data_IF_357216649326
#
_entry.id   IF_357216649326
#
_cell.length_a   1.000
_cell.length_b   1.000
_cell.length_c   1.000
_cell.angle_alpha   90.00
_cell.angle_beta   90.00
_cell.angle_gamma   90.00
#
_symmetry.space_group_name_H-M   'P 1'
#
loop_
_entity.id
_entity.type
_entity.pdbx_description
1 polymer ?
#
# COMPACT_ATOMS: atom_id res chain seq x y z
N UNK A 1 18.24 13.05 30.19
CA UNK A 1 16.42 12.85 30.04
C UNK A 1 15.59 13.86 29.87
N UNK A 2 15.82 14.93 30.24
CA UNK A 2 14.90 16.24 29.76
C UNK A 2 14.28 16.69 28.37
N UNK A 3 15.87 16.30 27.42
CA UNK A 3 15.61 16.81 26.09
C UNK A 3 14.92 15.40 25.18
N UNK A 4 15.26 13.90 25.66
CA UNK A 4 15.12 13.31 24.94
C UNK A 4 13.43 13.10 25.12
N UNK A 5 12.28 13.59 26.32
CA UNK A 5 11.47 13.59 26.41
C UNK A 5 10.62 14.15 25.21
N UNK A 6 11.22 15.66 25.19
CA UNK A 6 10.71 16.61 23.95
C UNK A 6 10.32 16.27 22.58
N UNK A 7 11.92 15.36 22.41
CA UNK A 7 12.07 14.99 20.95
C UNK A 7 11.09 13.88 20.25
N UNK A 8 10.92 12.91 21.66
CA UNK A 8 9.97 11.74 21.70
C UNK A 8 8.26 12.62 21.22
N UNK A 9 7.75 13.27 22.58
CA UNK A 9 6.60 13.86 21.72
C UNK A 9 6.65 15.01 20.67
N UNK A 10 7.17 15.57 20.12
CA UNK A 10 7.35 16.34 18.96
C UNK A 10 7.41 15.26 17.62
N UNK A 11 8.08 14.19 17.73
CA UNK A 11 8.13 13.03 16.84
C UNK A 11 6.54 12.33 16.72
N UNK A 12 5.85 12.31 18.02
CA UNK A 12 4.47 11.76 17.84
C UNK A 12 3.83 12.80 17.14
N UNK A 13 3.52 13.91 17.84
CA UNK A 13 3.24 15.00 16.91
C UNK A 13 3.03 15.41 15.15
N UNK A 14 4.49 14.92 15.09
CA UNK A 14 4.58 14.89 13.59
C UNK A 14 3.63 13.85 12.95
N UNK A 15 4.23 12.47 13.58
CA UNK A 15 3.34 11.43 13.09
C UNK A 15 1.62 11.72 12.97
N UNK A 16 1.22 12.52 13.79
CA UNK A 16 -0.60 12.74 13.87
C UNK A 16 -0.97 13.43 12.95
N UNK A 17 -0.27 14.41 12.77
CA UNK A 17 -0.39 16.14 12.12
C UNK A 17 0.09 15.13 10.21
N UNK A 18 1.14 14.79 10.07
CA UNK A 18 1.25 14.06 8.87
C UNK A 18 -0.17 12.87 7.91
N UNK A 19 -0.63 11.78 9.43
CA UNK A 19 -1.26 11.46 9.36
C UNK A 19 -3.02 12.31 8.98
N UNK A 20 -2.89 13.09 9.61
CA UNK A 20 -4.29 14.32 9.31
C UNK A 20 -4.03 14.66 8.06
N UNK A 21 -2.74 15.07 7.61
CA UNK A 21 -2.87 15.65 6.26
C UNK A 21 -2.83 14.40 5.33
N UNK A 22 -1.90 13.55 5.49
CA UNK A 22 -2.69 12.35 4.13
C UNK A 22 -4.12 12.08 4.16
N UNK A 23 -4.92 12.01 5.25
CA UNK A 23 -6.34 12.12 5.28
C UNK A 23 -6.65 13.18 4.64
N UNK A 24 -6.44 14.47 4.18
CA UNK A 24 -6.79 15.82 3.36
C UNK A 24 -6.16 15.19 1.86
N UNK A 25 -5.77 14.27 1.59
CA UNK A 25 -5.47 13.89 0.86
C UNK A 25 -3.61 15.03 0.66
N UNK A 26 -3.05 15.40 1.42
CA UNK A 26 -2.07 16.37 0.67
C UNK A 26 -0.56 15.53 1.40
N UNK A 27 -0.16 14.21 0.25
CA UNK A 27 0.57 13.78 0.79
C UNK A 27 2.14 13.83 0.47
N UNK A 28 2.02 15.34 -0.51
CA UNK A 28 3.29 16.05 -0.77
C UNK A 28 3.83 16.55 0.92
N UNK A 29 2.56 17.62 1.67
CA UNK A 29 2.74 18.36 3.16
C UNK A 29 2.68 17.11 4.05
N UNK A 30 2.56 15.57 4.01
CA UNK A 30 2.63 14.99 4.70
C UNK A 30 4.31 14.20 4.74
N UNK A 31 4.31 13.86 3.68
CA UNK A 31 6.03 13.81 3.18
C UNK A 31 6.96 14.57 3.81
N UNK A 32 6.63 16.12 3.56
CA UNK A 32 7.47 16.93 4.25
C UNK A 32 7.36 17.10 5.70
N UNK A 33 6.57 16.90 6.51
CA UNK A 33 6.29 16.28 8.14
C UNK A 33 7.44 15.64 8.30
N UNK A 34 7.12 14.30 7.92
CA UNK A 34 7.95 12.96 8.10
C UNK A 34 9.96 13.56 7.83
N UNK A 35 10.31 14.23 6.68
CA UNK A 35 11.35 14.48 6.54
C UNK A 35 11.99 15.59 7.36
N UNK A 36 11.11 16.48 7.52
CA UNK A 36 11.81 17.24 9.08
C UNK A 36 11.73 16.81 10.15
N UNK A 37 11.22 15.98 10.54
CA UNK A 37 11.32 14.77 12.07
C UNK A 37 12.56 13.87 11.50
N UNK A 38 13.05 13.50 10.37
CA UNK A 38 14.00 12.88 10.20
C UNK A 38 14.93 14.08 9.98
N UNK A 39 14.97 15.05 9.93
CA UNK A 39 16.15 15.64 10.27
C UNK A 39 16.67 16.79 11.32
N UNK A 40 15.23 16.60 11.99
CA UNK A 40 15.51 16.66 13.75
C UNK A 40 16.25 15.93 14.24
N UNK A 41 15.95 14.74 13.58
CA UNK A 41 16.75 13.89 14.50
C UNK A 41 18.46 13.23 14.01
N UNK A 42 18.38 13.47 13.13
CA UNK A 42 20.12 13.51 12.27
C UNK A 42 20.60 14.88 13.03
N UNK A 43 19.82 16.03 13.21
CA UNK A 43 21.19 16.74 13.70
C UNK A 43 21.10 16.39 14.97
N UNK A 44 20.24 16.07 15.59
CA UNK A 44 20.67 15.19 16.98
C UNK A 44 21.26 14.01 17.55
N UNK A 45 21.69 13.13 16.13
CA UNK A 45 23.34 12.26 16.22
C UNK A 45 22.13 11.00 15.99
N UNK A 46 20.50 11.06 15.43
CA UNK A 46 20.16 9.70 15.38
C UNK A 46 19.82 9.46 16.71
N UNK A 47 18.98 9.59 17.53
CA UNK A 47 18.78 8.98 18.74
C UNK A 47 17.35 7.97 18.60
N UNK A 48 17.45 6.70 18.91
CA UNK A 48 16.61 6.26 19.07
C UNK A 48 15.16 6.47 19.91
N UNK A 49 14.25 7.21 19.40
CA UNK A 49 12.59 7.53 20.29
C UNK A 49 11.62 6.76 19.93
N UNK A 50 10.83 6.72 20.99
CA UNK A 50 9.24 6.44 20.97
C UNK A 50 8.67 7.08 19.57
N UNK A 51 7.95 6.50 18.85
CA UNK A 51 7.33 7.14 17.68
C UNK A 51 7.97 7.34 16.11
N UNK A 52 9.53 6.83 15.94
CA UNK A 52 10.24 6.51 14.90
C UNK A 52 10.01 5.79 13.87
N UNK A 53 8.85 4.64 14.73
CA UNK A 53 8.92 3.64 14.15
C UNK A 53 7.82 4.15 13.05
N UNK A 54 6.38 4.83 13.68
CA UNK A 54 5.44 5.53 13.45
C UNK A 54 6.11 6.38 11.91
N UNK A 55 7.12 6.96 12.46
CA UNK A 55 7.50 7.87 11.09
C UNK A 55 8.01 7.55 9.99
N UNK A 56 8.81 6.46 10.04
CA UNK A 56 9.38 4.56 8.84
C UNK A 56 8.07 4.08 8.47
N UNK A 57 7.13 4.23 9.19
CA UNK A 57 5.52 3.55 8.70
C UNK A 57 5.31 4.18 8.01
N UNK A 58 4.90 5.66 8.38
CA UNK A 58 4.21 6.39 7.43
C UNK A 58 4.96 7.10 6.20
N UNK A 59 6.19 7.13 6.27
CA UNK A 59 6.78 7.64 4.79
C UNK A 59 6.69 6.56 3.82
N UNK A 60 6.41 4.84 4.85
CA UNK A 60 6.21 3.42 3.44
C UNK A 60 5.03 3.88 2.65
N UNK A 61 3.83 4.19 3.63
CA UNK A 61 2.35 4.30 3.10
C UNK A 61 2.11 5.04 2.27
N UNK A 62 2.93 5.96 2.18
CA UNK A 62 3.58 7.46 1.44
C UNK A 62 3.92 6.94 0.33
N UNK A 63 5.42 6.06 -0.22
CA UNK A 63 6.04 5.52 -0.95
C UNK A 63 5.05 4.39 -1.88
N UNK A 64 4.47 3.74 -1.00
CA UNK A 64 3.52 2.57 -1.58
C UNK A 64 2.49 3.45 -2.39
N UNK A 65 1.63 4.47 -2.24
CA UNK A 65 0.80 5.47 -2.80
C UNK A 65 1.84 5.47 -3.95
N UNK A 66 2.82 6.19 -4.14
CA UNK A 66 3.36 6.56 -5.39
C UNK A 66 4.29 5.43 -6.49
N UNK A 67 3.55 4.23 -5.87
CA UNK A 67 4.30 3.46 -6.55
C UNK A 67 5.80 2.91 -6.45
N UNK A 68 6.48 3.39 -5.14
CA UNK A 68 7.82 2.93 -4.98
C UNK A 68 8.36 2.28 -4.15
N UNK A 69 7.67 0.82 -4.62
CA UNK A 69 7.11 -0.32 -3.64
C UNK A 69 8.79 -0.70 -2.83
N UNK A 70 9.84 -0.61 -3.25
CA UNK A 70 11.40 -0.89 -2.52
C UNK A 70 11.13 0.33 -1.10
N UNK A 71 10.86 0.95 -1.91
CA UNK A 71 11.39 2.46 -0.57
C UNK A 71 10.49 2.05 0.68
N UNK A 72 9.23 1.78 0.01
CA UNK A 72 7.99 1.10 0.92
C UNK A 72 8.49 -0.20 1.84
N UNK A 73 8.91 -0.67 1.27
CA UNK A 73 9.59 -1.68 1.74
C UNK A 73 10.78 -1.45 2.66
N UNK A 74 11.98 -0.74 2.30
CA UNK A 74 12.60 -0.29 3.32
C UNK A 74 12.38 0.62 4.68
N UNK A 75 11.87 1.53 4.38
CA UNK A 75 10.72 1.94 5.37
C UNK A 75 10.04 0.83 6.88
N UNK A 76 9.52 0.03 6.09
CA UNK A 76 8.31 -1.16 6.85
C UNK A 76 10.27 -2.06 7.71
N UNK A 77 11.36 -2.26 7.20
CA UNK A 77 12.15 -3.16 7.29
C UNK A 77 12.62 -2.22 8.62
N UNK A 78 12.69 -1.05 8.32
CA UNK A 78 13.14 -0.08 9.27
C UNK A 78 12.59 0.08 10.66
N UNK A 79 10.74 0.34 10.66
CA UNK A 79 10.22 0.28 11.40
C UNK A 79 9.72 -1.09 12.52
N UNK A 80 10.07 -2.17 11.73
CA UNK A 80 10.21 -3.43 12.41
C UNK A 80 11.42 -3.80 13.15
N UNK A 81 12.76 -3.23 12.81
CA UNK A 81 14.09 -3.48 13.29
C UNK A 81 13.96 -2.02 14.84
N UNK A 82 13.00 -1.23 14.54
CA UNK A 82 13.26 0.08 15.61
C UNK A 82 12.22 -0.94 16.79
N UNK A 83 10.71 -1.57 16.08
CA UNK A 83 9.65 -2.31 17.44
C UNK A 83 10.57 -3.22 17.85
N UNK A 84 11.55 -4.01 17.71
CA UNK A 84 12.19 -5.16 18.49
C UNK A 84 13.36 -4.16 19.18
N UNK A 85 13.68 -2.99 18.97
CA UNK A 85 14.76 -2.26 19.83
C UNK A 85 14.19 -1.74 21.00
N UNK A 86 12.35 -1.52 20.75
CA UNK A 86 12.13 -0.62 21.42
C UNK A 86 11.26 -0.82 22.66
N UNK A 87 11.32 -2.15 22.18
CA UNK A 87 10.38 -3.48 23.94
C UNK A 87 9.43 -2.45 24.50
N UNK A 88 8.29 -1.97 23.55
CA UNK A 88 7.37 -0.89 24.34
C UNK A 88 6.07 -0.71 23.17
N UNK A 89 4.70 -1.10 24.25
CA UNK A 89 3.73 -0.74 23.55
C UNK A 89 2.84 -1.89 22.74
N UNK A 90 2.31 -2.89 23.18
CA UNK A 90 1.84 -4.23 21.74
C UNK A 90 0.84 -3.34 21.17
N UNK A 91 0.49 -2.37 20.95
CA UNK A 91 -0.76 -1.60 20.48
C UNK A 91 -0.14 -1.13 18.86
N UNK A 92 0.91 -1.04 18.76
CA UNK A 92 1.62 -0.22 17.96
C UNK A 92 2.20 -1.41 16.54
N UNK A 93 2.15 -2.69 17.11
CA UNK A 93 2.72 -3.75 16.40
C UNK A 93 1.25 -4.06 15.62
N UNK A 94 0.30 -4.04 15.50
CA UNK A 94 -1.04 -4.47 14.82
C UNK A 94 -0.63 -2.81 13.42
N UNK A 95 -0.12 -1.78 13.79
CA UNK A 95 -0.21 -1.07 12.37
C UNK A 95 0.34 -1.11 11.32
N UNK A 96 1.91 -1.52 12.12
CA UNK A 96 2.74 -2.03 10.79
C UNK A 96 2.57 -3.20 10.63
N UNK A 97 1.96 -4.30 11.20
CA UNK A 97 1.36 -5.26 10.47
C UNK A 97 0.32 -4.92 8.98
N UNK A 98 -0.31 -3.93 9.28
CA UNK A 98 -1.38 -3.70 8.33
C UNK A 98 -0.80 -2.69 7.28
N UNK A 99 0.24 -2.05 7.36
CA UNK A 99 0.98 -1.40 6.27
C UNK A 99 2.17 -2.75 5.53
N UNK A 100 2.59 -3.59 6.08
CA UNK A 100 2.88 -4.51 5.58
C UNK A 100 1.92 -5.40 4.68
N UNK A 101 0.92 -5.96 5.39
CA UNK A 101 -0.04 -6.24 4.58
C UNK A 101 -1.03 -5.91 3.25
N UNK A 102 -0.71 -4.36 3.65
CA UNK A 102 -1.18 -3.60 2.49
C UNK A 102 -0.14 -3.86 1.08
N UNK A 103 1.42 -3.48 1.64
CA UNK A 103 2.53 -3.83 0.69
C UNK A 103 2.34 -5.07 0.39
N UNK A 104 2.26 -5.71 0.55
CA UNK A 104 2.16 -7.17 0.47
C UNK A 104 0.87 -7.46 -0.69
N UNK A 105 -0.11 -7.25 0.17
CA UNK A 105 -1.47 -6.85 -1.42
C UNK A 105 -0.81 -5.93 -2.61
N UNK A 106 -0.33 -4.94 -2.63
CA UNK A 106 -0.04 -4.50 -3.64
C UNK A 106 0.91 -4.86 -4.57
N UNK A 107 1.80 -6.03 -3.92
CA UNK A 107 2.91 -7.14 -4.26
C UNK A 107 2.53 -8.01 -5.11
N UNK A 108 1.18 -8.26 -5.02
CA UNK A 108 0.29 -9.61 -5.42
C UNK A 108 0.29 -10.81 -4.80
N UNK A 109 1.67 -10.87 -3.17
CA UNK A 109 1.68 -11.90 -1.95
C UNK A 109 0.46 -11.79 -1.92
N UNK A 110 -1.03 -12.29 -2.01
CA UNK A 110 -2.23 -12.17 -0.71
C UNK A 110 -1.70 -12.96 0.07
N UNK A 111 -1.28 -14.22 -0.14
CA UNK A 111 -1.04 -15.15 0.88
C UNK A 111 -0.11 -14.18 2.33
N UNK A 112 1.00 -13.59 1.90
CA UNK A 112 1.72 -13.00 2.88
C UNK A 112 0.81 -11.68 3.56
N UNK A 113 -0.07 -11.39 2.89
CA UNK A 113 -0.93 -10.04 2.94
C UNK A 113 -2.04 -10.55 4.61
N UNK A 114 -2.36 -11.86 4.41
CA UNK A 114 -3.03 -12.50 5.42
C UNK A 114 -2.66 -12.81 6.20
N UNK A 115 -1.03 -13.56 6.63
CA UNK A 115 -0.24 -13.97 7.39
C UNK A 115 -0.04 -11.99 8.29
N UNK A 116 0.45 -11.29 7.59
CA UNK A 116 0.42 -9.87 8.37
C UNK A 116 -1.15 -9.78 9.14
N UNK A 117 -1.71 -9.76 8.30
CA UNK A 117 -3.16 -9.46 9.17
C UNK A 117 -3.55 -10.10 10.43
N UNK A 118 -3.32 -11.54 10.34
CA UNK A 118 -3.10 -12.66 11.56
C UNK A 118 -2.81 -12.34 12.84
N UNK A 119 -0.89 -11.61 12.02
CA UNK A 119 0.14 -10.74 13.21
C UNK A 119 -0.53 -9.62 13.46
N UNK A 120 -1.24 -8.85 12.84
CA UNK A 120 -2.05 -7.77 13.71
C UNK A 120 -3.16 -8.00 14.70
N UNK A 121 -4.04 -8.85 14.23
CA UNK A 121 -4.65 -9.82 15.03
C UNK A 121 -4.48 -9.78 16.37
N UNK A 122 -3.46 -10.67 16.48
CA UNK A 122 -3.12 -11.38 17.69
C UNK A 122 -2.38 -10.41 18.73
N UNK A 123 -1.57 -9.11 17.97
CA UNK A 123 -1.00 -8.17 18.55
C UNK A 123 -1.90 -6.94 18.83
N UNK A 124 -3.43 -6.84 18.40
CA UNK A 124 -4.07 -5.73 18.85
C UNK A 124 -4.82 -5.77 20.35
N UNK A 125 -4.67 -5.02 20.90
CA UNK A 125 -5.24 -4.52 22.27
C UNK A 125 -6.29 -3.62 21.84
N UNK A 126 -7.14 -3.86 22.58
CA UNK A 126 -8.33 -2.50 22.25
C UNK A 126 -7.82 -1.77 23.29
N UNK A 127 -8.00 -0.74 22.70
CA UNK A 127 -8.02 0.97 23.01
C UNK A 127 -9.09 1.75 22.88
N UNK A 128 -9.38 3.07 23.87
CA UNK A 128 -10.35 3.85 23.62
C UNK A 128 -10.64 4.39 21.89
N UNK A 129 -9.52 4.60 21.48
CA UNK A 129 -9.11 5.16 20.30
C UNK A 129 -10.12 4.16 19.60
N UNK A 130 -10.60 4.80 18.24
CA UNK A 130 -10.99 4.26 17.37
C UNK A 130 -10.32 3.47 16.35
N UNK A 131 -10.07 2.54 15.69
CA UNK A 131 -9.78 1.80 14.57
C UNK A 131 -10.11 2.71 12.86
N UNK A 132 -9.55 3.10 12.59
CA UNK A 132 -10.48 3.78 11.62
C UNK A 132 -10.42 2.87 9.87
N UNK A 133 -9.54 1.94 10.32
CA UNK A 133 -9.24 1.30 8.83
C UNK A 133 -8.71 0.00 9.36
N UNK A 134 -10.09 -0.66 9.90
CA UNK A 134 -9.56 -2.14 10.68
C UNK A 134 -8.65 -3.52 9.77
N UNK A 135 -8.48 -4.34 10.36
CA UNK A 135 -7.43 -5.13 9.57
C UNK A 135 -8.20 -5.89 9.18
N UNK A 136 -9.51 -6.38 10.04
CA UNK A 136 -10.70 -7.05 9.16
C UNK A 136 -11.23 -6.75 8.00
N UNK A 137 -11.38 -5.38 8.05
CA UNK A 137 -11.68 -4.82 6.89
C UNK A 137 -10.68 -4.88 5.56
N UNK A 138 -9.10 -4.83 5.92
CA UNK A 138 -7.79 -5.21 5.06
C UNK A 138 -8.45 -6.54 4.59
N UNK A 139 -8.56 -7.51 5.80
CA UNK A 139 -8.43 -8.63 5.45
C UNK A 139 -10.16 -9.16 4.30
N UNK A 140 -11.04 -8.71 4.47
CA UNK A 140 -12.26 -8.74 3.56
C UNK A 140 -11.66 -8.17 1.82
N UNK A 141 -10.55 -7.31 1.96
CA UNK A 141 -10.31 -6.67 0.65
C UNK A 141 -9.06 -7.71 0.07
N UNK A 142 -8.50 -8.43 0.62
CA UNK A 142 -7.49 -9.37 0.40
C UNK A 142 -8.52 -10.82 -0.12
N UNK A 143 -9.61 -11.37 0.41
CA UNK A 143 -10.03 -12.00 0.25
C UNK A 143 -11.06 -11.78 -1.17
N UNK A 144 -11.44 -10.63 -1.41
CA UNK A 144 -11.80 -10.00 -3.05
C UNK A 144 -10.52 -10.29 -3.96
N UNK A 145 -9.53 -10.05 -3.40
CA UNK A 145 -8.42 -9.97 -4.57
C UNK A 145 -8.03 -11.46 -4.88
N UNK A 146 -8.43 -12.40 -3.59
CA UNK A 146 -8.56 -13.96 -4.25
C UNK A 146 -9.43 -14.31 -4.76
N UNK A 147 -10.80 -13.87 -4.84
CA UNK A 147 -12.23 -14.09 -5.51
C UNK A 147 -12.86 -15.31 -4.77
N UNK A 148 -12.24 -15.05 -3.14
CA UNK A 148 -12.89 -15.99 -2.02
C UNK A 148 -14.53 -14.67 -1.66
N UNK A 149 -15.11 -13.74 -2.81
CA UNK A 149 -16.39 -13.05 -2.44
C UNK A 149 -16.83 -13.46 -1.13
N UNK A 150 -17.14 -15.25 -0.81
CA UNK A 150 -18.88 -15.78 0.24
C UNK A 150 -17.52 -15.13 1.68
N UNK A 151 -16.26 -15.55 1.81
CA UNK A 151 -15.57 -15.00 2.92
C UNK A 151 -15.82 -13.69 3.13
N UNK A 152 -15.70 -12.42 2.33
CA UNK A 152 -16.38 -11.06 2.61
C UNK A 152 -17.00 -11.02 2.67
N UNK A 153 -18.43 -11.70 2.33
CA UNK A 153 -19.77 -11.25 2.71
C UNK A 153 -20.00 -11.57 3.88
N UNK A 154 -19.25 -12.89 4.82
CA UNK A 154 -19.29 -13.63 5.82
C UNK A 154 -19.14 -12.39 6.65
N UNK A 155 -18.13 -11.90 6.53
CA UNK A 155 -17.49 -9.98 7.33
C UNK A 155 -18.59 -9.52 7.19
N UNK A 156 -19.01 -8.67 6.34
CA UNK A 156 -20.03 -8.04 6.34
C UNK A 156 -21.28 -8.63 7.11
N UNK A 157 -21.80 -9.55 7.00
CA UNK A 157 -22.63 -9.81 8.20
C UNK A 157 -22.20 -10.02 9.64
N UNK A 158 -20.77 -10.47 9.98
CA UNK A 158 -20.59 -10.69 11.11
C UNK A 158 -20.29 -9.27 11.35
N UNK A 159 -19.98 -8.25 11.19
CA UNK A 159 -19.71 -6.89 11.21
C UNK A 159 -21.64 -5.94 11.28
N UNK A 160 -22.36 -6.41 11.12
CA UNK A 160 -23.42 -5.85 10.54
C UNK A 160 -24.11 -4.60 10.02
N UNK A 161 -23.11 -5.24 8.81
CA UNK A 161 -22.69 -3.66 7.51
C UNK A 161 -23.92 -3.31 6.87
N UNK A 162 -24.55 -2.68 6.86
CA UNK A 162 -25.90 -2.18 5.89
C UNK A 162 -25.63 -0.91 5.19
N UNK A 163 -26.35 -0.91 4.28
CA UNK A 163 -26.52 0.70 3.36
C UNK A 163 -27.12 1.67 3.98
N UNK A 164 -28.09 1.13 5.17
CA UNK A 164 -28.91 1.77 5.53
C UNK A 164 -28.22 2.86 6.79
N UNK A 165 -28.74 3.61 7.18
CA UNK A 165 -28.13 4.78 8.21
C UNK A 165 -26.96 6.04 8.46
N UNK A 166 -26.65 6.69 9.07
CA UNK A 166 -25.54 7.88 9.20
C UNK A 166 -23.86 7.14 8.41
N UNK A 167 -23.87 7.94 7.89
CA UNK A 167 -22.20 7.40 7.49
C UNK A 167 -21.45 8.19 8.58
N UNK A 168 -20.80 7.73 9.78
CA UNK A 168 -20.25 8.41 10.17
C UNK A 168 -18.65 7.96 9.70
N UNK A 169 -17.35 8.85 10.29
CA UNK A 169 -15.75 8.67 9.75
C UNK A 169 -15.69 7.06 10.27
N UNK A 170 -15.95 6.82 11.57
CA UNK A 170 -15.97 5.87 11.84
C UNK A 170 -15.99 4.55 10.93
N UNK A 171 -17.38 4.12 10.27
CA UNK A 171 -17.74 3.47 9.60
C UNK A 171 -17.74 3.60 8.22
N UNK A 172 -17.02 4.56 7.72
CA UNK A 172 -16.74 5.12 6.45
C UNK A 172 -15.80 4.03 5.59
N UNK A 173 -14.60 3.32 6.35
CA UNK A 173 -14.05 2.32 5.59
C UNK A 173 -14.53 1.05 5.22
N UNK A 174 -15.41 0.58 6.46
CA UNK A 174 -16.22 -0.60 6.15
C UNK A 174 -17.16 -0.61 5.10
N UNK A 175 -17.66 0.31 5.12
CA UNK A 175 -19.06 0.85 4.17
C UNK A 175 -18.33 1.16 2.59
N UNK A 176 -17.31 1.49 2.07
CA UNK A 176 -16.60 1.83 1.18
C UNK A 176 -15.95 -0.06 0.76
N UNK A 177 -15.92 -1.00 1.88
CA UNK A 177 -15.31 -1.89 1.69
C UNK A 177 -16.19 -2.89 1.40
N UNK A 178 -17.64 -2.61 2.07
CA UNK A 178 -19.03 -3.35 1.64
C UNK A 178 -19.08 -2.89 -0.03
N UNK A 179 -18.99 -1.41 -0.31
CA UNK A 179 -19.59 -1.20 -1.80
C UNK A 179 -18.03 -1.92 -3.05
N UNK A 180 -17.06 -2.12 -2.16
CA UNK A 180 -15.97 -2.68 -3.24
C UNK A 180 -16.29 -4.33 -3.30
N UNK A 181 -17.08 -4.70 -2.40
CA UNK A 181 -17.56 -6.11 -2.38
C UNK A 181 -18.73 -6.45 -3.27
N UNK A 182 -19.95 -5.55 -3.25
CA UNK A 182 -20.77 -5.28 -4.50
C UNK A 182 -20.46 -5.19 -5.79
N UNK A 183 -19.70 -4.44 -5.52
CA UNK A 183 -18.67 -4.14 -7.34
C UNK A 183 -17.98 -5.08 -7.59
N UNK A 184 -17.37 -5.39 -6.87
CA UNK A 184 -16.41 -7.11 -7.32
C UNK A 184 -17.67 -8.01 -7.39
N UNK A 185 -18.61 -8.53 -6.84
CA UNK A 185 -20.02 -9.52 -6.93
C UNK A 185 -20.63 -8.94 -8.40
N UNK A 186 -21.10 -7.61 -8.50
CA UNK A 186 -21.66 -7.58 -9.66
C UNK A 186 -20.64 -7.50 -11.54
N UNK A 187 -19.39 -7.28 -10.81
CA UNK A 187 -17.94 -7.44 -12.20
C UNK A 187 -18.16 -8.98 -12.36
N UNK A 188 -18.11 -9.63 -11.13
CA UNK A 188 -18.66 -11.21 -11.19
C UNK A 188 -19.77 -12.15 -12.07
N UNK A 189 -20.89 -11.38 -11.24
CA UNK A 189 -22.41 -12.15 -11.72
C UNK A 189 -22.64 -10.51 -12.47
N UNK A 190 -22.82 -10.34 -13.37
CA UNK A 190 -24.10 -8.97 -13.22
C UNK A 190 -25.79 -9.11 -13.30
N UNK A 191 -25.99 -10.29 -13.07
CA UNK A 191 -27.22 -10.87 -12.86
C UNK A 191 -27.65 -10.67 -11.84
N UNK A 192 -26.59 -10.31 -10.77
CA UNK A 192 -26.86 -10.63 -9.44
C UNK A 192 -26.99 -9.25 -8.73
N UNK A 193 -26.37 -8.50 -9.53
CA UNK A 193 -25.78 -6.94 -9.44
C UNK A 193 -26.67 -5.96 -8.72
N UNK A 194 -26.67 -5.65 -7.11
CA UNK A 194 -27.60 -4.70 -7.15
C UNK A 194 -26.85 -3.24 -7.17
N UNK A 195 -26.66 -2.98 -8.46
CA UNK A 195 -26.00 -1.83 -9.22
C UNK A 195 -26.66 -0.20 -8.55
N UNK A 196 -28.08 -0.05 -8.28
CA UNK A 196 -28.60 0.78 -7.70
C UNK A 196 -28.33 1.08 -6.21
N UNK A 197 -28.42 -0.17 -5.59
CA UNK A 197 -27.81 0.30 -4.24
C UNK A 197 -26.42 0.88 -4.06
N UNK A 198 -25.54 0.01 -4.85
CA UNK A 198 -24.10 0.06 -4.78
C UNK A 198 -24.02 1.76 -5.21
N UNK A 199 -25.17 2.72 -6.67
CA UNK A 199 -24.62 4.13 -6.71
C UNK A 199 -25.48 4.68 -5.72
N UNK A 200 -26.44 4.27 -4.82
CA UNK A 200 -26.94 5.00 -3.52
C UNK A 200 -26.07 5.29 -2.77
N UNK A 201 -25.29 4.23 -2.11
CA UNK A 201 -24.37 3.87 -1.37
C UNK A 201 -23.16 4.91 -1.37
N UNK A 202 -22.39 4.57 -3.11
CA UNK A 202 -21.13 5.41 -3.32
C UNK A 202 -21.48 7.17 -3.53
N UNK A 203 -22.73 7.63 -3.84
CA UNK A 203 -23.04 9.21 -3.69
C UNK A 203 -22.96 9.49 -2.47
N UNK A 204 -23.89 8.81 -1.12
CA UNK A 204 -23.42 8.80 0.06
C UNK A 204 -22.40 9.35 0.45
N UNK A 205 -21.22 8.02 0.14
CA UNK A 205 -20.22 8.51 0.62
C UNK A 205 -19.18 9.17 -0.17
N UNK A 206 -19.30 9.35 -1.45
CA UNK A 206 -18.34 10.70 -1.78
C UNK A 206 -19.07 11.96 -1.40
N UNK A 207 -20.16 12.21 -1.01
CA UNK A 207 -20.96 13.82 -0.80
C UNK A 207 -20.05 13.54 1.03
N UNK A 208 -20.23 12.27 1.68
CA UNK A 208 -19.65 12.37 3.26
C UNK A 208 -17.91 12.77 3.08
N UNK A 209 -17.55 11.77 2.37
CA UNK A 209 -16.11 12.02 2.41
C UNK A 209 -15.51 13.49 1.61
N UNK A 210 -16.25 14.12 0.80
CA UNK A 210 -16.05 15.29 0.31
C UNK A 210 -16.19 16.84 1.27
N UNK A 211 -17.68 16.69 2.05
CA UNK A 211 -17.81 17.48 2.95
C UNK A 211 -16.57 17.16 4.51
N UNK A 212 -16.07 16.28 4.47
CA UNK A 212 -14.80 16.28 5.54
C UNK A 212 -13.92 16.53 4.93
N UNK A 213 -13.37 16.55 4.19
CA UNK A 213 -12.16 16.87 3.18
C UNK A 213 -11.72 14.99 2.89
N UNK A 214 -12.18 14.13 3.11
CA UNK A 214 -11.26 13.15 3.27
C UNK A 214 -10.93 12.14 1.48
N UNK A 215 -10.05 13.53 0.62
CA UNK A 215 -9.42 13.19 -0.36
C UNK A 215 -9.22 12.07 -0.99
N UNK A 216 -8.66 10.89 -0.28
CA UNK A 216 -8.42 9.82 -0.54
C UNK A 216 -9.32 8.65 -0.74
N UNK A 217 -10.18 8.73 0.25
CA UNK A 217 -11.88 8.18 0.70
C UNK A 217 -12.40 8.76 -0.91
N UNK A 218 -12.90 10.37 -1.01
CA UNK A 218 -13.13 10.50 -2.51
C UNK A 218 -12.49 9.96 -3.88
N UNK A 219 -11.41 10.12 -3.65
CA UNK A 219 -10.84 9.39 -5.12
C UNK A 219 -11.04 7.90 -5.55
N UNK A 220 -11.20 7.19 -4.29
CA UNK A 220 -11.21 5.43 -4.25
C UNK A 220 -13.07 5.47 -4.52
N UNK A 221 -13.90 6.12 -4.13
CA UNK A 221 -15.07 6.28 -4.46
C UNK A 221 -15.45 5.90 -5.67
N UNK A 222 -15.01 7.62 -6.50
CA UNK A 222 -15.03 7.70 -8.04
C UNK A 222 -14.12 6.66 -8.57
N UNK A 223 -13.22 6.22 -8.26
CA UNK A 223 -12.86 4.82 -9.02
C UNK A 223 -13.94 3.55 -9.28
N UNK A 224 -14.46 3.65 -7.77
CA UNK A 224 -15.45 2.36 -7.79
C UNK A 224 -16.91 3.18 -9.03
N UNK A 225 -16.91 4.25 -8.71
CA UNK A 225 -18.19 4.47 -9.81
C UNK A 225 -17.85 4.77 -11.58
N UNK A 226 -16.98 5.05 -11.70
CA UNK A 226 -16.39 4.42 -12.80
C UNK A 226 -16.04 3.44 -13.62
N UNK A 227 -15.46 2.45 -12.32
CA UNK A 227 -15.94 0.77 -13.05
C UNK A 227 -16.95 0.13 -12.78
N UNK A 228 -18.42 0.51 -12.05
CA UNK A 228 -19.69 0.19 -12.00
C UNK A 228 -20.17 0.45 -13.34
N UNK A 229 -19.63 1.68 -13.59
CA UNK A 229 -20.90 2.20 -14.85
C UNK A 229 -20.13 1.11 -16.20
N UNK A 230 -18.62 0.83 -16.54
CA UNK A 230 -17.90 -0.03 -17.22
C UNK A 230 -18.63 -1.32 -17.06
N UNK A 231 -18.54 -1.88 -16.09
CA UNK A 231 -19.35 -3.06 -15.21
C UNK A 231 -20.94 -3.03 -15.62
N UNK A 232 -21.57 -2.27 -15.81
CA UNK A 232 -22.91 -1.90 -16.51
C UNK A 232 -22.64 -1.60 -17.82
N UNK A 233 -22.07 -2.12 -18.55
CA UNK A 233 -22.18 -2.11 -19.99
C UNK A 233 -22.33 -0.32 -20.53
N UNK A 234 -22.11 0.72 -19.67
CA UNK A 234 -22.04 2.11 -20.24
C UNK A 234 -20.65 2.67 -19.92
N UNK A 235 -19.55 2.23 -21.04
CA UNK A 235 -17.98 3.15 -20.90
C UNK A 235 -18.06 4.95 -21.12
N UNK A 236 -19.13 5.56 -21.58
CA UNK A 236 -18.94 6.65 -21.83
C UNK A 236 -19.28 7.26 -20.61
N UNK A 237 -20.53 6.70 -19.76
CA UNK A 237 -21.02 7.42 -18.40
C UNK A 237 -19.69 7.02 -17.30
N UNK A 238 -18.51 6.35 -17.51
CA UNK A 238 -17.66 6.14 -16.93
C UNK A 238 -16.18 6.91 -17.12
N UNK A 239 -16.55 7.88 -17.86
CA UNK A 239 -15.89 9.25 -18.27
C UNK A 239 -15.34 9.80 -17.39
N UNK A 240 -16.67 10.84 -16.80
CA UNK A 240 -17.16 11.97 -16.06
C UNK A 240 -16.28 11.47 -14.42
N UNK A 241 -16.78 10.28 -13.94
CA UNK A 241 -16.28 10.09 -12.41
C UNK A 241 -14.54 9.91 -12.36
N UNK A 242 -14.20 9.10 -13.78
CA UNK A 242 -12.58 8.99 -13.82
C UNK A 242 -12.03 9.89 -14.30
N UNK A 243 -12.65 11.31 -14.86
CA UNK A 243 -12.03 12.42 -15.14
C UNK A 243 -11.91 13.03 -13.28
N UNK A 244 -13.04 13.38 -12.38
CA UNK A 244 -12.84 13.34 -11.20
C UNK A 244 -11.82 13.31 -10.24
N UNK A 245 -11.99 11.51 -10.28
CA UNK A 245 -10.68 10.64 -9.68
C UNK A 245 -9.43 11.80 -9.94
N UNK A 246 -9.21 11.32 -11.68
CA UNK A 246 -7.90 11.83 -11.89
C UNK A 246 -7.21 13.41 -11.66
N UNK A 247 -8.39 14.29 -11.45
CA UNK A 247 -7.80 15.71 -11.19
C UNK A 247 -8.32 16.04 -9.32
N UNK A 248 -8.41 15.09 -8.86
CA UNK A 248 -8.62 15.08 -7.08
C UNK A 248 -6.55 14.20 -7.16
N UNK A 249 -6.46 13.18 -7.99
CA UNK A 249 -5.33 12.31 -7.51
C UNK A 249 -4.19 13.51 -8.11
N UNK A 250 -4.15 13.42 -9.27
CA UNK A 250 -2.84 14.46 -9.79
C UNK A 250 -2.12 15.32 -8.65
N UNK A 251 -2.53 16.36 -8.36
CA UNK A 251 -1.48 17.23 -7.05
C UNK A 251 -0.96 16.32 -6.39
N UNK A 252 -1.50 15.29 -5.80
CA UNK A 252 -0.65 14.28 -4.80
C UNK A 252 0.04 13.21 -5.09
N UNK A 253 -0.01 12.86 -6.36
CA UNK A 253 0.38 11.95 -7.39
C UNK A 253 0.08 10.07 -6.85
N UNK A 254 -1.36 10.33 -6.59
CA UNK A 254 -2.19 8.76 -6.09
C UNK A 254 -2.10 7.95 -7.14
N UNK A 255 -1.25 6.90 -7.18
CA UNK A 255 -1.29 5.83 -8.64
C UNK A 255 -2.25 4.59 -7.92
N UNK A 256 -1.62 3.96 -6.54
CA UNK A 256 -2.49 3.13 -5.98
C UNK A 256 -3.76 3.03 -6.04
N UNK A 257 -4.63 3.96 -5.99
CA UNK A 257 -6.12 3.98 -5.67
C UNK A 257 -6.16 3.50 -7.41
N UNK A 258 -5.52 4.01 -9.04
CA UNK A 258 -5.95 3.30 -9.65
C UNK A 258 -5.07 2.07 -10.23
N UNK A 259 -3.96 1.93 -10.19
CA UNK A 259 -3.40 0.62 -10.54
C UNK A 259 -3.67 -0.72 -10.09
N UNK A 260 -3.93 -0.35 -8.25
CA UNK A 260 -4.29 -1.58 -7.73
C UNK A 260 -6.00 -2.12 -7.93
N UNK A 261 -6.58 -1.36 -9.12
CA UNK A 261 -7.84 -1.73 -9.70
C UNK A 261 -7.79 -3.09 -10.62
N UNK A 262 -6.07 -2.89 -11.32
CA UNK A 262 -5.64 -3.74 -12.70
C UNK A 262 -6.23 -3.54 -13.76
N UNK A 263 -6.46 -4.53 -14.74
CA UNK A 263 -6.92 -4.36 -16.33
C UNK A 263 -8.22 -3.66 -16.25
N UNK A 264 -9.55 -3.96 -14.97
CA UNK A 264 -10.09 -2.94 -15.86
C UNK A 264 -9.86 -1.15 -15.86
N UNK A 265 -9.39 -0.84 -15.02
CA UNK A 265 -8.69 0.23 -14.68
C UNK A 265 -7.94 1.10 -16.10
N UNK A 266 -7.02 -0.15 -16.11
CA UNK A 266 -6.13 0.06 -17.13
C UNK A 266 -6.40 0.42 -19.01
N UNK A 267 -7.40 -0.86 -19.13
CA UNK A 267 -8.06 -0.56 -20.16
C UNK A 267 -9.46 0.80 -20.23
N UNK A 268 -10.01 1.49 -18.83
CA UNK A 268 -10.86 2.27 -19.26
C UNK A 268 -9.70 3.85 -19.17
N UNK A 269 -8.48 3.78 -18.49
CA UNK A 269 -7.35 4.90 -18.23
C UNK A 269 -6.86 5.15 -20.48
N UNK A 270 -6.77 4.02 -20.73
CA UNK A 270 -6.24 3.81 -22.18
C UNK A 270 -7.42 4.27 -22.95
N UNK A 271 -9.09 3.64 -22.99
CA UNK A 271 -10.13 4.00 -23.91
C UNK A 271 -9.83 5.89 -23.70
N UNK A 272 -9.74 5.93 -22.56
CA UNK A 272 -10.02 7.68 -22.65
C UNK A 272 -8.32 8.61 -22.94
N UNK A 273 -7.42 7.86 -22.96
CA UNK A 273 -6.42 8.26 -23.64
C UNK A 273 -6.50 8.40 -25.37
N UNK A 274 -7.03 7.57 -25.58
CA UNK A 274 -7.75 7.70 -27.64
C UNK A 274 -8.61 8.64 -27.63
N UNK A 275 -9.82 8.93 -26.71
CA UNK A 275 -10.48 9.73 -26.71
C UNK A 275 -9.80 10.92 -26.80
N UNK A 276 -8.18 11.40 -27.26
CA UNK A 276 -7.32 12.24 -26.91
C UNK A 276 -7.97 13.10 -25.54
N UNK A 277 -7.86 12.32 -24.39
CA UNK A 277 -7.78 13.23 -23.05
C UNK A 277 -6.66 12.84 -22.23
N UNK A 278 -5.25 12.40 -23.17
CA UNK A 278 -3.98 12.19 -22.23
C UNK A 278 -3.60 13.32 -21.84
N UNK A 279 -3.84 13.25 -20.57
CA UNK A 279 -2.63 13.96 -19.48
C UNK A 279 -1.22 13.31 -19.58
N UNK A 280 -0.08 14.17 -19.01
CA UNK A 280 1.19 13.37 -18.15
C UNK A 280 1.06 12.33 -17.07
N UNK A 281 0.13 12.55 -16.22
CA UNK A 281 -0.62 12.02 -15.43
C UNK A 281 -0.90 10.34 -15.39
N UNK A 282 -1.69 10.22 -16.71
CA UNK A 282 -2.42 8.98 -17.08
C UNK A 282 -1.46 8.43 -17.86
N UNK A 283 -0.38 9.04 -18.46
CA UNK A 283 0.78 8.05 -19.21
C UNK A 283 1.39 7.69 -18.09
N UNK A 284 1.79 8.16 -16.84
CA UNK A 284 2.59 7.56 -15.81
C UNK A 284 1.41 6.60 -14.79
N UNK A 285 0.07 6.65 -14.97
CA UNK A 285 -0.60 5.73 -14.59
C UNK A 285 -0.62 4.53 -15.57
N UNK A 286 -0.83 4.49 -16.73
CA UNK A 286 -0.56 3.39 -17.77
C UNK A 286 0.76 2.99 -17.47
N UNK A 287 1.64 3.76 -17.43
CA UNK A 287 3.24 3.07 -17.28
C UNK A 287 3.34 2.47 -15.94
N UNK A 288 2.68 2.51 -14.75
CA UNK A 288 2.48 1.96 -13.71
C UNK A 288 1.98 0.20 -13.79
N UNK A 289 1.48 0.18 -14.71
CA UNK A 289 0.53 -1.07 -15.07
C UNK A 289 1.29 -2.10 -15.57
N UNK A 290 2.71 -1.34 -16.55
CA UNK A 290 2.99 -2.13 -17.23
C UNK A 290 4.74 -3.05 -16.12
N UNK A 291 4.70 -1.94 -15.09
CA UNK A 291 5.64 -1.91 -14.15
C UNK A 291 5.00 -3.30 -13.13
N UNK A 292 4.18 -3.70 -13.17
CA UNK A 292 3.33 -4.66 -12.44
C UNK A 292 4.46 -6.01 -12.74
N UNK A 293 4.91 -6.93 -11.98
CA UNK A 293 6.00 -8.12 -12.28
C UNK A 293 5.36 -9.16 -12.87
N UNK A 294 4.84 -9.15 -14.40
CA UNK A 294 3.78 -10.49 -14.84
C UNK A 294 3.95 -10.15 -16.34
N UNK A 295 5.66 -9.85 -17.07
CA UNK A 295 5.91 -10.15 -18.24
C UNK A 295 7.30 -10.68 -18.17
N UNK A 296 8.37 -12.03 -18.14
CA UNK A 296 9.33 -12.62 -18.71
C UNK A 296 9.88 -11.36 -19.86
N UNK A 297 10.90 -10.31 -19.42
CA UNK A 297 11.29 -9.78 -20.86
C UNK A 297 12.59 -10.59 -20.68
N UNK A 298 12.88 -10.88 -21.92
CA UNK A 298 13.94 -12.04 -22.83
C UNK A 298 15.03 -10.79 -21.98
N UNK A 299 15.82 -11.82 -21.48
CA UNK A 299 17.17 -11.86 -20.49
C UNK A 299 18.57 -10.92 -20.67
N UNK A 300 18.12 -9.58 -20.43
CA UNK A 300 18.91 -8.72 -21.01
C UNK A 300 20.63 -9.00 -20.39
N UNK A 301 22.12 -9.06 -21.14
CA UNK A 301 23.02 -9.41 -20.58
C UNK A 301 23.30 -8.34 -19.23
N UNK A 302 24.01 -8.53 -17.88
CA UNK A 302 23.93 -7.60 -17.37
C UNK A 302 24.97 -6.68 -17.38
N UNK A 303 24.62 -5.17 -17.40
CA UNK A 303 25.42 -4.42 -17.71
C UNK A 303 26.31 -4.08 -17.04
N UNK A 304 26.83 -4.36 -15.80
CA UNK A 304 27.92 -4.99 -14.78
C UNK A 304 27.81 -6.05 -14.32
N UNK A 305 29.21 -7.12 -14.18
CA UNK A 305 29.08 -8.37 -13.26
C UNK A 305 29.21 -8.25 -11.76
N UNK A 306 28.33 -9.18 -11.44
CA UNK A 306 28.11 -9.15 -9.89
C UNK A 306 29.52 -9.64 -9.11
N UNK A 307 29.76 -8.77 -8.33
CA UNK A 307 31.17 -9.10 -7.93
C UNK A 307 31.24 -10.49 -6.78
N UNK A 308 32.16 -11.07 -6.30
CA UNK A 308 32.36 -12.30 -5.80
C UNK A 308 31.33 -12.07 -4.56
N UNK A 309 31.32 -11.05 -3.40
CA UNK A 309 30.58 -10.86 -2.17
C UNK A 309 29.28 -10.92 -2.57
N UNK A 310 28.96 -9.82 -4.12
CA UNK A 310 27.24 -10.28 -4.48
C UNK A 310 26.68 -11.17 -4.34
N UNK A 311 27.78 -12.32 -4.93
CA UNK A 311 27.19 -13.30 -5.39
C UNK A 311 27.14 -14.50 -4.49
N UNK A 312 28.09 -14.73 -3.11
CA UNK A 312 27.74 -15.16 -1.78
C UNK A 312 26.07 -14.66 -1.26
N UNK A 313 26.28 -13.07 -1.35
CA UNK A 313 25.11 -12.85 -0.53
C UNK A 313 23.62 -13.48 -1.47
N UNK A 314 23.77 -13.49 -2.70
CA UNK A 314 22.76 -14.04 -3.97
C UNK A 314 22.28 -15.68 -3.65
N UNK A 315 23.36 -16.12 -3.38
CA UNK A 315 23.23 -17.56 -3.23
C UNK A 315 22.36 -17.79 -1.61
N UNK A 316 22.74 -17.17 -0.74
CA UNK A 316 22.01 -16.96 0.95
C UNK A 316 20.76 -16.39 0.87
N UNK A 317 20.12 -15.24 -0.49
CA UNK A 317 18.81 -14.94 -0.68
C UNK A 317 18.42 -16.00 -1.24
N UNK A 318 18.70 -17.23 -1.86
CA UNK A 318 17.94 -18.39 -2.27
C UNK A 318 17.42 -19.32 -1.52
N UNK A 319 18.10 -19.27 -0.11
CA UNK A 319 17.82 -20.00 1.00
C UNK A 319 16.84 -19.45 1.72
N UNK A 320 16.15 -20.45 2.91
CA UNK A 320 15.15 -19.98 3.47
C UNK A 320 15.35 -18.69 4.67
N UNK A 321 16.67 -18.34 4.68
CA UNK A 321 17.43 -17.53 5.63
C UNK A 321 16.81 -16.27 5.67
N UNK A 322 16.66 -15.61 6.75
CA UNK A 322 16.19 -14.67 7.10
C UNK A 322 17.37 -13.38 7.31
N UNK A 323 17.53 -12.09 6.69
CA UNK A 323 18.17 -11.26 6.46
C UNK A 323 19.35 -10.94 7.61
N UNK A 324 18.79 -10.98 9.18
CA UNK A 324 19.41 -11.27 10.33
C UNK A 324 20.40 -12.31 10.17
N UNK A 325 20.15 -13.71 9.58
CA UNK A 325 20.68 -14.91 9.38
C UNK A 325 21.96 -14.86 8.54
N UNK A 326 21.72 -14.29 7.55
CA UNK A 326 22.42 -13.94 6.25
C UNK A 326 23.70 -12.78 6.58
N UNK A 327 23.05 -11.65 7.28
CA UNK A 327 24.30 -10.75 7.81
C UNK A 327 25.63 -11.74 8.57
N UNK A 328 24.59 -12.37 9.72
CA UNK A 328 25.59 -13.35 10.99
C UNK A 328 26.25 -14.03 10.06
N UNK A 329 25.68 -14.89 9.06
CA UNK A 329 26.64 -16.09 8.34
C UNK A 329 27.78 -15.27 7.33
N UNK A 330 27.51 -14.21 6.93
CA UNK A 330 28.21 -13.52 6.12
C UNK A 330 29.59 -12.88 7.22
N UNK A 331 29.02 -12.01 8.15
CA UNK A 331 30.37 -11.73 9.47
C UNK A 331 29.92 -10.03 8.73
N UNK A 332 28.88 -9.76 8.66
CA UNK A 332 28.60 -7.96 8.28
C UNK A 332 27.89 -8.14 9.10
N UNK A 333 27.33 -6.62 9.15
CA UNK A 333 26.38 -5.79 9.85
C UNK A 333 25.13 -5.80 8.67
N UNK A 334 23.85 -5.81 9.29
CA UNK A 334 22.74 -5.97 8.59
C UNK A 334 22.52 -4.40 7.20
N UNK A 335 23.65 -3.41 7.22
CA UNK A 335 23.42 -2.54 6.86
C UNK A 335 24.34 -2.95 5.16
N UNK A 336 25.12 -3.42 6.00
CA UNK A 336 26.29 -3.36 4.81
C UNK A 336 25.48 -4.73 4.35
N UNK A 337 25.00 -5.69 4.23
CA UNK A 337 24.01 -6.40 3.27
C UNK A 337 23.08 -6.14 2.42
N UNK A 338 22.34 -5.22 3.48
CA UNK A 338 21.06 -4.76 2.63
C UNK A 338 21.77 -3.48 1.50
N UNK A 339 22.87 -3.11 1.34
CA UNK A 339 23.86 -2.07 0.89
C UNK A 339 23.86 -3.24 -0.81
N UNK A 340 24.67 -4.83 -0.67
CA UNK A 340 24.85 -5.39 -1.35
C UNK A 340 23.17 -5.83 -2.23
N UNK A 341 22.49 -6.32 -0.94
CA UNK A 341 21.16 -6.48 -2.03
C UNK A 341 20.78 -5.30 -2.59
N UNK A 342 20.52 -4.31 -2.63
CA UNK A 342 20.51 -2.89 -3.47
C UNK A 342 21.17 -3.04 -4.71
N UNK A 343 22.78 -3.18 -4.46
CA UNK A 343 23.49 -3.08 -5.56
C UNK A 343 23.25 -4.25 -6.89
N UNK A 344 23.02 -5.72 -6.25
CA UNK A 344 22.89 -6.90 -6.40
C UNK A 344 21.38 -6.39 -7.38
N UNK A 345 20.14 -6.09 -6.98
CA UNK A 345 19.14 -6.00 -7.31
C UNK A 345 19.04 -4.86 -8.28
N UNK A 346 19.84 -3.52 -8.74
CA UNK A 346 20.42 -2.49 -9.52
C UNK A 346 21.05 -3.40 -10.58
N UNK A 347 22.14 -4.01 -10.70
CA UNK A 347 22.78 -5.02 -11.50
C UNK A 347 21.92 -6.09 -12.39
N UNK A 348 20.77 -6.90 -11.61
CA UNK A 348 19.93 -7.88 -12.00
C UNK A 348 19.04 -7.20 -12.97
N UNK A 349 19.00 -5.69 -12.50
CA UNK A 349 17.57 -5.08 -12.97
C UNK A 349 16.05 -5.74 -12.47
N UNK A 350 16.40 -6.25 -10.93
CA UNK A 350 14.87 -6.68 -10.37
C UNK A 350 15.08 -5.94 -8.97
N UNK A 351 13.92 -6.01 -8.62
CA UNK A 351 13.83 -5.26 -7.50
C UNK A 351 12.90 -6.02 -6.50
N UNK A 352 12.97 -7.42 -6.44
CA UNK A 352 12.67 -7.90 -4.99
C UNK A 352 13.55 -9.56 -5.10
N UNK A 353 13.39 -10.15 -4.13
CA UNK A 353 14.38 -11.60 -3.45
C UNK A 353 13.80 -12.72 -4.57
N UNK A 354 12.63 -12.93 -4.66
CA UNK A 354 12.09 -13.12 -5.26
C UNK A 354 12.59 -13.34 -6.81
N UNK A 355 12.42 -12.35 -7.69
CA UNK A 355 12.87 -11.99 -8.73
C UNK A 355 14.15 -12.57 -9.54
N UNK A 356 15.09 -11.69 -7.76
CA UNK A 356 16.54 -11.84 -7.87
C UNK A 356 17.19 -13.42 -8.31
N UNK A 357 16.41 -14.21 -6.97
CA UNK A 357 16.98 -15.29 -6.64
C UNK A 357 16.35 -16.16 -8.15
N UNK A 358 14.93 -16.18 -8.84
CA UNK A 358 14.43 -16.54 -10.50
C UNK A 358 15.67 -16.20 -11.26
N UNK A 359 15.69 -14.62 -11.36
CA UNK A 359 17.00 -14.41 -12.69
C UNK A 359 18.75 -15.12 -12.31
N UNK A 360 18.81 -15.57 -11.16
CA UNK A 360 20.13 -15.81 -11.00
C UNK A 360 19.73 -17.95 -10.71
N UNK A 361 18.73 -18.40 -11.11
CA UNK A 361 18.33 -19.71 -11.95
C UNK A 361 18.35 -19.74 -13.21
N UNK A 362 17.60 -18.48 -13.84
CA UNK A 362 18.26 -18.40 -15.63
C UNK A 362 19.64 -17.84 -16.35
N UNK A 363 20.33 -17.62 -14.89
CA UNK A 363 21.84 -17.43 -15.40
C UNK A 363 22.38 -18.43 -15.47
N UNK A 364 22.47 -19.53 -14.35
CA UNK A 364 23.09 -20.78 -14.04
C UNK A 364 22.95 -21.99 -15.22
N UNK A 365 21.69 -21.78 -16.02
CA UNK A 365 21.16 -22.62 -16.86
C UNK A 365 21.97 -21.88 -18.32
N UNK A 366 23.07 -21.44 -18.42
CA UNK A 366 23.57 -21.33 -19.91
C UNK A 366 25.60 -21.52 -19.51
#
# INVERSE_FOLDING_TARGET
>A
MPRLGRVSDSVELVFIVADIRSTLGQLHAAYQAYQNAFRLLADLGNPVVMGLEDLHRGVSDLYREWNRLDQAEDHLLAAEELSDQLILMPDWRHRLSVSWARLKMTQGDLEAALGWLDHAEQHYMRTPLPVLRSFEAWRARVWMRQGALDAAQDWVARHGLTDAGEITYRREFDLITLARLWLARGIADPGEAAWSRLHALLARLLHAAQAGGRLGSAIEILVMRALAQVAEGDPPGALEPLRQALDLAEPSGYLRLFVDEGLPMQMLLGEAVKQGRATAYMRRLLAAFSAAPDQPGAPQPLSEPLTERELEVLRLLATDQSGPEIARHLIISLSTLRTHIRNIYGKLGVNSRRAAVRRTSELTLR
#
